data_IF_526805396644
#
_entry.id   IF_526805396644
#
_cell.length_a   1.000
_cell.length_b   1.000
_cell.length_c   1.000
_cell.angle_alpha   90.00
_cell.angle_beta   90.00
_cell.angle_gamma   90.00
#
_symmetry.space_group_name_H-M   'P 1'
#
loop_
_entity.id
_entity.type
_entity.pdbx_description
1 polymer ?
#
# COMPACT_ATOMS: atom_id res chain seq x y z
N UNK A 1 -12.28 2.36 -7.43
CA UNK A 1 -12.51 2.11 -6.27
C UNK A 1 -11.08 2.61 -5.58
N UNK A 2 -10.95 3.18 -3.97
CA UNK A 2 -10.48 3.21 -3.30
C UNK A 2 -9.49 2.44 -2.43
N UNK A 3 -8.21 2.00 -2.77
CA UNK A 3 -7.45 0.70 -1.83
C UNK A 3 -6.39 1.90 -1.17
N UNK A 4 -6.44 0.91 0.45
CA UNK A 4 -5.88 1.74 1.69
C UNK A 4 -5.60 0.61 1.87
N UNK A 5 -3.89 0.35 1.87
CA UNK A 5 -2.91 -0.48 2.56
C UNK A 5 -2.04 -0.26 3.54
N UNK A 6 -1.54 -0.82 4.41
CA UNK A 6 -0.12 -0.76 5.06
C UNK A 6 1.23 -1.11 4.24
N UNK A 7 2.17 -0.39 4.72
CA UNK A 7 3.63 -0.47 3.56
C UNK A 7 4.45 -1.34 4.79
N UNK A 8 4.61 -2.50 5.44
CA UNK A 8 5.63 -2.68 6.02
C UNK A 8 6.87 -2.94 5.95
N UNK A 9 8.08 -3.68 6.66
CA UNK A 9 9.46 -3.48 6.30
C UNK A 9 10.05 -5.23 6.32
N UNK A 10 9.33 -5.80 5.89
CA UNK A 10 9.63 -7.32 5.91
C UNK A 10 10.40 -7.06 4.59
N UNK A 11 11.16 -8.84 4.39
CA UNK A 11 11.86 -8.91 2.98
C UNK A 11 10.58 -9.58 1.86
N UNK A 12 10.40 -8.66 1.47
CA UNK A 12 9.16 -8.67 0.50
C UNK A 12 10.09 -9.67 -1.16
N UNK A 13 9.24 -10.93 -1.68
CA UNK A 13 10.01 -11.16 -2.88
C UNK A 13 8.99 -11.71 -3.69
N UNK A 14 9.26 -11.95 -5.31
CA UNK A 14 8.20 -12.08 -6.14
C UNK A 14 7.27 -13.10 -5.58
N UNK A 15 6.58 -13.07 -5.57
CA UNK A 15 5.17 -14.00 -6.07
C UNK A 15 4.20 -13.69 -7.10
N UNK A 16 3.53 -14.56 -7.03
CA UNK A 16 2.31 -14.84 -7.84
C UNK A 16 1.11 -14.83 -7.06
N UNK A 17 0.13 -14.02 -6.75
CA UNK A 17 -1.15 -13.83 -6.14
C UNK A 17 -2.32 -13.83 -6.93
N UNK A 18 -3.32 -14.43 -7.07
CA UNK A 18 -4.22 -15.00 -7.71
C UNK A 18 -5.95 -14.41 -6.74
N UNK A 19 -6.49 -14.36 -7.64
CA UNK A 19 -8.03 -13.56 -7.21
C UNK A 19 -9.20 -13.69 -8.51
N UNK A 20 -9.93 -14.12 -8.26
CA UNK A 20 -11.39 -14.44 -9.72
C UNK A 20 -10.51 -14.51 -11.15
N UNK A 21 -9.72 -15.82 -10.62
CA UNK A 21 -9.13 -15.86 -12.41
C UNK A 21 -8.27 -15.21 -12.45
N UNK A 22 -8.00 -13.94 -12.17
CA UNK A 22 -6.86 -13.37 -12.97
C UNK A 22 -5.56 -13.18 -11.73
N UNK A 23 -4.37 -13.42 -12.67
CA UNK A 23 -3.45 -13.68 -11.77
C UNK A 23 -2.38 -12.44 -11.84
N UNK A 24 -1.69 -11.83 -10.92
CA UNK A 24 -0.46 -10.95 -10.68
C UNK A 24 0.76 -11.37 -10.24
N UNK A 25 1.63 -11.66 -11.07
CA UNK A 25 3.29 -11.71 -10.35
C UNK A 25 3.46 -9.95 -10.06
N UNK A 26 4.13 -10.20 -8.51
CA UNK A 26 4.58 -9.02 -7.97
C UNK A 26 5.21 -9.39 -6.09
N UNK A 27 6.23 -8.30 -6.19
CA UNK A 27 6.57 -8.35 -4.94
C UNK A 27 5.83 -7.36 -4.01
N UNK A 28 4.63 -7.17 -4.14
CA UNK A 28 3.92 -6.16 -3.79
C UNK A 28 2.23 -6.44 -3.54
N UNK A 29 1.68 -6.99 -2.20
CA UNK A 29 0.02 -7.55 -2.54
C UNK A 29 -0.53 -6.26 -2.98
N UNK A 30 -0.51 -5.25 -2.44
CA UNK A 30 -0.82 -3.93 -2.66
C UNK A 30 -1.17 -3.72 -4.30
N UNK A 31 -0.23 -3.87 -4.92
CA UNK A 31 -0.04 -3.90 -6.03
C UNK A 31 -1.02 -5.13 -7.02
N UNK A 32 -1.10 -6.06 -6.84
CA UNK A 32 -1.83 -7.43 -6.91
C UNK A 32 -3.21 -6.90 -6.40
N UNK A 33 -3.49 -6.39 -5.28
CA UNK A 33 -4.71 -6.14 -5.26
C UNK A 33 -5.24 -5.04 -5.99
N UNK A 34 -4.52 -3.85 -6.15
CA UNK A 34 -4.75 -2.89 -6.74
C UNK A 34 -5.31 -3.29 -8.48
N UNK A 35 -4.57 -4.21 -8.96
CA UNK A 35 -4.68 -4.92 -9.99
C UNK A 35 -5.94 -5.47 -9.98
N UNK A 36 -6.22 -6.74 -9.21
CA UNK A 36 -7.74 -7.04 -9.62
C UNK A 36 -8.99 -6.47 -9.23
N UNK A 37 -8.56 -5.34 -8.59
CA UNK A 37 -9.74 -4.51 -7.84
C UNK A 37 -10.26 -3.05 -8.91
N UNK A 38 -9.05 -3.18 -9.96
CA UNK A 38 -8.79 -1.71 -11.01
C UNK A 38 -9.08 -0.51 -9.78
N UNK A 39 -8.05 -1.07 -8.86
CA UNK A 39 -8.44 0.59 -8.32
C UNK A 39 -7.46 1.52 -8.51
N UNK A 40 -8.18 3.03 -8.68
CA UNK A 40 -8.19 4.40 -8.79
C UNK A 40 -7.38 5.68 -7.92
N UNK A 41 -7.42 5.00 -7.03
CA UNK A 41 -6.67 5.43 -5.81
C UNK A 41 -6.38 4.58 -5.37
N UNK A 42 -5.00 5.09 -4.56
CA UNK A 42 -4.12 3.92 -3.86
C UNK A 42 -3.52 4.52 -2.70
N UNK A 43 -4.05 4.57 -1.73
CA UNK A 43 -3.14 5.18 -0.51
C UNK A 43 -2.48 3.79 0.76
N UNK A 44 -1.52 4.60 0.64
CA UNK A 44 -0.68 3.57 1.51
C UNK A 44 0.04 4.30 3.00
N UNK A 45 -0.46 3.08 4.47
CA UNK A 45 -0.13 3.64 5.47
C UNK A 45 1.03 3.08 5.32
N UNK A 46 2.29 4.21 6.23
CA UNK A 46 3.65 3.73 6.16
C UNK A 46 4.34 4.62 7.22
N UNK A 47 5.36 3.52 7.75
CA UNK A 47 6.27 4.32 8.87
C UNK A 47 6.83 4.53 7.91
N UNK A 48 8.03 5.64 8.75
CA UNK A 48 9.03 6.47 8.15
C UNK A 48 9.97 4.99 7.86
N UNK A 49 9.91 3.74 8.20
CA UNK A 49 10.86 2.96 8.09
C UNK A 49 10.76 1.79 6.62
N UNK A 50 9.26 1.89 6.90
CA UNK A 50 8.73 1.23 5.89
C UNK A 50 8.90 1.64 4.58
N UNK A 51 8.38 3.09 5.08
CA UNK A 51 8.61 3.75 3.54
C UNK A 51 10.18 3.79 2.89
N UNK A 52 11.11 4.06 3.87
CA UNK A 52 12.80 4.25 3.26
C UNK A 52 13.09 2.49 2.58
N UNK A 53 12.24 1.90 3.35
CA UNK A 53 12.77 0.56 2.30
C UNK A 53 11.72 0.16 0.78
N UNK A 54 10.61 0.41 0.99
CA UNK A 54 9.65 0.01 -0.14
C UNK A 54 8.97 0.44 -0.86
N UNK A 55 8.99 2.38 -0.36
CA UNK A 55 8.43 3.33 -1.11
C UNK A 55 8.83 3.25 -2.43
N UNK A 56 9.81 3.57 -3.07
CA UNK A 56 10.14 3.15 -4.52
C UNK A 56 9.98 2.35 -5.01
N UNK A 57 10.09 1.21 -4.61
CA UNK A 57 10.22 0.37 -5.08
C UNK A 57 8.43 -0.43 -5.57
N UNK A 58 7.42 -0.06 -4.54
CA UNK A 58 6.11 -0.18 -4.90
C UNK A 58 5.46 0.91 -5.55
N UNK A 59 6.24 2.23 -5.72
CA UNK A 59 6.00 3.06 -7.17
C UNK A 59 6.34 2.54 -8.59
N UNK A 60 7.58 1.64 -8.43
CA UNK A 60 7.96 1.51 -9.45
C UNK A 60 6.95 0.36 -10.09
N UNK A 61 6.61 -0.25 -9.81
CA UNK A 61 6.13 -2.12 -9.46
C UNK A 61 4.64 -1.61 -9.88
N UNK A 62 3.73 -0.55 -9.32
CA UNK A 62 2.54 0.14 -9.86
C UNK A 62 2.45 0.62 -11.28
N UNK A 63 3.68 1.48 -11.33
CA UNK A 63 3.97 1.82 -12.76
C UNK A 63 4.10 0.90 -13.61
N UNK A 64 4.78 0.17 -13.83
CA UNK A 64 4.99 -1.32 -14.33
C UNK A 64 3.50 -1.96 -14.60
N UNK A 65 2.89 -1.62 -13.66
CA UNK A 65 1.61 -2.76 -14.06
C UNK A 65 0.54 -1.25 -14.81
N UNK A 66 0.81 0.00 -15.27
CA UNK A 66 0.14 0.71 -15.32
C UNK A 66 -1.07 1.45 -14.12
N UNK A 67 -1.07 1.33 -13.07
CA UNK A 67 -1.71 1.30 -11.98
C UNK A 67 -1.64 2.56 -11.58
N UNK A 68 -2.35 3.78 -10.42
CA UNK A 68 -2.14 5.02 -10.09
C UNK A 68 -0.83 5.02 -8.92
N UNK A 69 -0.19 6.17 -9.32
CA UNK A 69 1.01 6.48 -7.82
C UNK A 69 0.21 6.49 -6.54
N UNK A 70 0.99 6.06 -5.56
CA UNK A 70 -0.05 5.84 -4.29
C UNK A 70 0.68 6.76 -3.28
N UNK A 71 -0.38 7.54 -2.79
CA UNK A 71 -0.54 8.56 -1.99
C UNK A 71 -0.16 7.52 -0.69
N UNK A 72 1.23 8.05 -0.29
CA UNK A 72 1.98 7.73 0.76
C UNK A 72 1.55 8.18 2.33
N UNK A 73 0.81 8.48 2.83
CA UNK A 73 0.49 8.63 4.10
C UNK A 73 1.36 8.10 5.57
N UNK A 74 2.08 9.18 5.99
CA UNK A 74 2.98 8.62 7.23
C UNK A 74 2.31 8.34 8.58
N UNK A 75 2.58 7.45 9.08
CA UNK A 75 1.94 6.79 10.64
C UNK A 75 3.12 6.76 11.22
N UNK A 76 3.12 6.52 12.65
CA UNK A 76 3.93 6.84 13.60
C UNK A 76 4.64 5.34 13.58
N UNK A 77 6.02 5.15 13.66
CA UNK A 77 6.57 3.70 14.73
C UNK A 77 5.74 3.29 16.12
N UNK A 78 5.70 1.77 15.87
CA UNK A 78 4.88 1.44 17.31
C UNK A 78 5.27 2.00 18.69
N UNK A 79 4.21 2.16 19.29
CA UNK A 79 4.20 2.40 20.93
C UNK A 79 3.35 3.52 21.34
N UNK A 80 2.21 4.11 20.89
CA UNK A 80 1.00 4.85 21.16
C UNK A 80 -0.36 4.41 20.77
N UNK A 81 -1.10 4.70 21.82
CA UNK A 81 -2.73 4.22 22.28
C UNK A 81 -3.64 4.40 20.84
N UNK A 82 -4.58 3.93 20.71
CA UNK A 82 -5.93 3.78 19.97
C UNK A 82 -6.37 4.25 19.28
N UNK A 83 -5.95 5.62 19.68
CA UNK A 83 -6.53 7.33 19.75
C UNK A 83 -5.14 7.43 18.63
N UNK A 84 -4.19 7.11 18.50
CA UNK A 84 -3.42 7.37 17.40
C UNK A 84 -3.35 6.42 16.26
N UNK A 85 -3.94 5.53 16.45
CA UNK A 85 -4.46 4.97 14.81
C UNK A 85 -5.97 5.57 14.58
N UNK A 86 -6.87 5.93 15.20
CA UNK A 86 -7.91 6.23 14.95
C UNK A 86 -7.49 7.48 13.95
N UNK A 87 -6.59 8.46 14.57
CA UNK A 87 -6.29 9.78 13.67
C UNK A 87 -5.49 9.44 12.74
N UNK A 88 -4.91 8.51 12.18
CA UNK A 88 -4.36 8.10 11.08
C UNK A 88 -5.02 7.17 10.63
N UNK A 89 -5.81 6.37 10.50
CA UNK A 89 -7.28 5.98 9.84
C UNK A 89 -7.91 6.73 8.82
N UNK A 90 -7.92 8.04 9.90
CA UNK A 90 -8.93 9.27 9.95
C UNK A 90 -8.55 10.27 8.48
N UNK A 91 -7.57 10.43 8.90
CA UNK A 91 -6.47 10.89 8.04
C UNK A 91 -6.21 10.57 6.69
N UNK A 92 -6.16 8.81 6.73
CA UNK A 92 -6.81 8.33 5.10
C UNK A 92 -7.92 8.33 4.30
N UNK A 93 -8.78 8.27 5.78
CA UNK A 93 -10.15 7.92 4.78
C UNK A 93 -10.45 9.16 4.83
N UNK A 94 -10.24 10.53 5.29
CA UNK A 94 -10.73 11.78 4.85
C UNK A 94 -10.09 12.72 3.92
N UNK A 95 -9.49 11.98 2.86
CA UNK A 95 -8.93 12.53 1.66
C UNK A 95 -9.05 14.33 1.12
N UNK A 96 -8.45 14.89 1.83
CA UNK A 96 -8.36 16.08 1.07
C UNK A 96 -7.07 16.41 0.17
#
# INVERSE_FOLDING_TARGET
>A
MRLIRFLGTGNYAETTDEYDGVTCQTCYVAAALATFLSADNIVILATEQAKQSHAQGLAHELERLDLPAPDICRIPSGGMTEELWQRAFQTALSGA
#
